data_IF_129954745816
#
_entry.id   IF_129954745816
#
_cell.length_a   1.000
_cell.length_b   1.000
_cell.length_c   1.000
_cell.angle_alpha   90.00
_cell.angle_beta   90.00
_cell.angle_gamma   90.00
#
_symmetry.space_group_name_H-M   'P 1'
#
loop_
_entity.id
_entity.type
_entity.pdbx_description
1 polymer ?
#
# COMPACT_ATOMS: atom_id res chain seq x y z
N UNK A 1 35.72 21.44 -37.81
CA UNK A 1 36.01 20.36 -36.82
C UNK A 1 34.90 20.24 -35.74
N UNK A 2 34.14 19.47 -35.88
CA UNK A 2 32.78 19.19 -35.14
C UNK A 2 32.95 18.31 -33.76
N UNK A 3 32.88 19.23 -33.03
CA UNK A 3 33.52 18.55 -31.37
C UNK A 3 32.72 17.65 -31.20
N UNK A 4 32.67 16.55 -30.09
CA UNK A 4 31.99 15.17 -30.20
C UNK A 4 30.80 15.86 -29.61
N UNK A 5 29.52 15.86 -29.11
CA UNK A 5 28.52 16.02 -28.01
C UNK A 5 28.67 15.38 -26.70
N UNK A 6 30.09 14.82 -26.52
CA UNK A 6 30.23 14.47 -25.27
C UNK A 6 30.55 14.96 -24.34
N UNK A 7 29.56 15.35 -23.42
CA UNK A 7 29.78 16.31 -21.62
C UNK A 7 30.91 15.56 -21.12
N UNK A 8 31.36 16.63 -19.90
CA UNK A 8 32.55 15.75 -19.10
C UNK A 8 31.81 15.49 -18.05
N UNK A 9 32.61 13.83 -17.14
CA UNK A 9 31.82 13.32 -16.34
C UNK A 9 32.36 13.53 -14.91
N UNK A 10 31.87 14.13 -14.21
CA UNK A 10 32.67 13.69 -12.74
C UNK A 10 32.16 12.58 -12.01
N UNK A 11 32.97 11.74 -11.40
CA UNK A 11 33.04 11.08 -10.39
C UNK A 11 33.37 11.40 -8.89
N UNK A 12 32.14 11.11 -8.17
CA UNK A 12 32.78 11.58 -6.63
C UNK A 12 31.97 10.56 -5.97
N UNK A 13 32.74 9.55 -5.03
CA UNK A 13 32.31 8.41 -4.58
C UNK A 13 32.24 7.27 -5.54
N UNK A 14 30.71 6.93 -5.65
CA UNK A 14 30.43 6.05 -6.51
C UNK A 14 29.42 6.39 -7.58
N UNK A 15 28.68 7.52 -7.58
CA UNK A 15 28.39 8.49 -8.25
C UNK A 15 28.82 9.33 -9.93
N UNK A 16 28.35 9.15 -11.10
CA UNK A 16 29.20 9.70 -12.43
C UNK A 16 28.04 10.86 -12.07
N UNK A 17 28.20 12.05 -12.76
CA UNK A 17 27.60 13.22 -12.81
C UNK A 17 27.95 14.20 -14.22
N UNK A 18 27.25 14.25 -15.58
CA UNK A 18 27.20 14.64 -16.30
C UNK A 18 27.42 16.25 -16.65
N UNK A 19 28.19 17.10 -16.91
CA UNK A 19 28.16 18.35 -17.06
C UNK A 19 28.05 18.53 -18.62
N UNK A 20 27.17 19.43 -19.23
CA UNK A 20 27.82 20.19 -20.66
C UNK A 20 28.91 20.27 -20.43
N UNK A 21 29.86 20.54 -22.26
CA UNK A 21 30.80 21.18 -21.84
C UNK A 21 31.09 22.80 -21.95
N UNK A 22 29.94 23.58 -22.65
CA UNK A 22 29.87 24.23 -22.13
C UNK A 22 30.15 24.81 -20.55
N UNK A 23 29.23 24.62 -19.78
CA UNK A 23 29.32 24.59 -18.25
C UNK A 23 31.01 23.87 -17.56
N UNK A 24 31.64 23.22 -18.47
CA UNK A 24 32.96 22.86 -17.81
C UNK A 24 33.77 23.99 -18.49
N UNK A 25 33.40 24.81 -19.37
CA UNK A 25 34.10 26.24 -20.23
C UNK A 25 34.22 27.07 -19.00
N UNK A 26 32.76 27.11 -17.51
CA UNK A 26 32.83 27.98 -16.60
C UNK A 26 34.06 27.96 -15.77
N UNK A 27 35.10 26.67 -15.71
CA UNK A 27 36.05 26.66 -14.97
C UNK A 27 37.23 25.92 -15.70
N UNK A 28 38.45 26.68 -15.55
CA UNK A 28 40.23 26.53 -16.35
C UNK A 28 40.25 25.44 -15.81
N UNK A 29 39.89 24.95 -14.34
CA UNK A 29 40.60 23.57 -13.82
C UNK A 29 39.72 22.96 -14.29
N UNK A 30 38.62 22.78 -14.10
CA UNK A 30 37.49 21.42 -14.77
C UNK A 30 37.62 20.84 -16.59
N UNK A 31 38.03 22.45 -17.17
CA UNK A 31 38.62 21.70 -18.50
C UNK A 31 39.39 21.65 -18.64
N UNK A 32 41.11 22.09 -18.43
CA UNK A 32 42.18 21.33 -18.14
C UNK A 32 42.56 19.80 -17.14
N UNK A 33 41.35 19.80 -16.67
CA UNK A 33 40.89 18.85 -16.25
C UNK A 33 40.66 17.56 -17.20
N UNK A 34 39.77 17.85 -17.76
CA UNK A 34 38.87 16.98 -18.65
C UNK A 34 39.87 16.85 -20.22
N UNK A 35 40.76 18.07 -20.33
CA UNK A 35 41.80 17.92 -20.92
C UNK A 35 42.76 16.31 -21.16
N UNK A 36 43.13 16.88 -19.76
CA UNK A 36 44.30 15.98 -19.55
C UNK A 36 43.27 14.23 -19.46
N UNK A 37 41.98 14.32 -18.90
CA UNK A 37 41.61 13.23 -18.75
C UNK A 37 41.01 12.19 -20.67
N UNK A 38 41.12 13.17 -21.67
CA UNK A 38 40.56 12.80 -22.62
C UNK A 38 42.23 12.58 -23.63
N UNK A 39 43.27 12.27 -23.11
CA UNK A 39 44.67 12.05 -23.86
C UNK A 39 44.50 10.38 -24.63
N UNK A 40 43.37 10.04 -24.49
CA UNK A 40 43.29 9.24 -25.12
C UNK A 40 42.53 8.01 -26.31
N UNK A 41 41.26 9.30 -26.24
CA UNK A 41 40.20 9.03 -27.13
C UNK A 41 39.03 8.67 -26.03
N UNK A 42 39.87 8.34 -24.56
CA UNK A 42 38.59 7.34 -24.07
C UNK A 42 37.68 9.00 -23.09
N UNK A 43 36.64 8.36 -22.96
CA UNK A 43 35.53 9.75 -22.29
C UNK A 43 36.24 10.04 -20.94
N UNK A 44 36.23 11.41 -20.87
CA UNK A 44 36.72 12.83 -19.93
C UNK A 44 36.25 12.08 -18.24
N UNK A 45 36.73 11.50 -17.48
CA UNK A 45 36.08 11.15 -16.25
C UNK A 45 36.69 11.83 -15.24
N UNK A 46 36.46 13.20 -13.93
CA UNK A 46 37.08 13.32 -13.37
C UNK A 46 37.08 13.30 -12.13
N UNK A 47 37.85 12.38 -11.15
CA UNK A 47 37.58 12.19 -10.10
C UNK A 47 37.36 12.81 -8.97
N UNK A 48 36.28 13.51 -8.22
CA UNK A 48 36.43 14.32 -6.95
C UNK A 48 36.53 13.56 -5.90
N UNK A 49 37.22 14.08 -4.69
CA UNK A 49 37.81 12.92 -3.64
C UNK A 49 37.97 14.22 -2.58
N UNK A 50 37.89 15.56 -2.90
CA UNK A 50 37.86 16.65 -1.43
C UNK A 50 36.74 16.84 -1.25
N UNK A 51 35.44 16.90 -1.65
CA UNK A 51 34.07 16.97 -1.63
C UNK A 51 33.50 15.62 -1.27
N UNK A 52 32.13 15.63 -0.35
CA UNK A 52 31.17 15.23 -0.50
C UNK A 52 30.36 14.90 -1.38
N UNK A 53 29.56 14.00 -1.65
CA UNK A 53 28.81 13.84 -2.74
C UNK A 53 27.63 14.88 -2.97
N UNK A 54 27.50 15.17 -1.92
CA UNK A 54 26.06 16.34 -2.22
C UNK A 54 26.86 17.42 -2.16
N UNK A 55 28.22 18.19 -2.09
CA UNK A 55 28.51 19.37 -2.65
C UNK A 55 28.77 19.30 -3.94
N UNK A 56 28.83 17.71 -4.46
CA UNK A 56 29.46 17.74 -6.29
C UNK A 56 28.14 17.89 -6.51
N UNK A 57 26.84 17.97 -6.09
CA UNK A 57 25.57 17.76 -6.65
C UNK A 57 25.11 19.04 -6.74
N UNK A 58 25.20 19.89 -5.42
CA UNK A 58 25.49 21.41 -5.68
C UNK A 58 25.79 21.86 -6.69
N UNK A 59 27.16 21.57 -6.88
CA UNK A 59 28.38 22.04 -8.14
C UNK A 59 27.77 22.27 -9.40
N UNK A 60 27.01 20.63 -9.29
CA UNK A 60 26.75 20.51 -11.01
C UNK A 60 25.05 20.94 -11.01
N UNK A 61 24.34 21.36 -10.01
CA UNK A 61 23.08 21.77 -10.18
C UNK A 61 24.00 23.43 -10.96
N UNK A 62 24.40 23.90 -10.12
CA UNK A 62 25.17 25.58 -10.32
C UNK A 62 25.63 25.64 -11.10
N UNK A 63 26.14 24.67 -11.83
CA UNK A 63 26.76 24.60 -13.53
C UNK A 63 25.62 24.72 -14.58
N UNK A 64 24.31 24.21 -14.04
CA UNK A 64 23.34 23.89 -14.70
C UNK A 64 22.39 24.86 -14.73
N UNK A 65 22.29 25.93 -14.18
CA UNK A 65 21.06 26.61 -13.43
C UNK A 65 21.60 28.09 -13.11
N UNK A 66 22.99 28.03 -12.40
CA UNK A 66 23.55 29.45 -11.81
C UNK A 66 23.28 29.37 -10.60
N UNK A 67 22.40 28.62 -9.84
CA UNK A 67 21.64 28.59 -8.63
C UNK A 67 22.19 26.85 -7.83
N UNK A 68 21.84 26.23 -6.85
CA UNK A 68 22.14 25.29 -6.19
C UNK A 68 20.97 25.47 -4.99
N UNK A 69 20.37 24.30 -4.73
CA UNK A 69 19.77 24.23 -3.34
C UNK A 69 20.24 23.07 -2.32
N UNK A 70 20.56 23.42 -1.20
CA UNK A 70 21.14 22.47 -0.03
C UNK A 70 19.97 21.36 0.13
N UNK A 71 20.23 20.06 -0.35
CA UNK A 71 19.43 19.13 0.20
C UNK A 71 19.61 18.66 1.44
N UNK A 72 18.57 19.68 2.13
CA UNK A 72 18.70 19.34 3.57
C UNK A 72 18.31 18.11 4.27
N UNK A 73 17.57 17.30 3.79
CA UNK A 73 17.50 15.91 4.18
C UNK A 73 18.78 15.29 4.53
N UNK A 74 20.25 15.70 3.94
CA UNK A 74 21.16 15.02 3.87
C UNK A 74 22.23 15.78 4.43
N UNK A 75 21.59 16.40 5.36
CA UNK A 75 22.80 17.29 6.41
C UNK A 75 22.93 15.85 7.85
N UNK A 76 23.95 16.38 8.24
CA UNK A 76 24.28 14.82 9.19
C UNK A 76 23.53 15.48 10.22
N UNK A 77 22.30 16.70 10.94
CA UNK A 77 21.79 16.95 11.52
C UNK A 77 20.85 16.54 11.99
N UNK A 78 20.12 16.28 10.56
CA UNK A 78 18.90 15.56 10.07
C UNK A 78 19.26 13.96 9.90
N UNK A 79 20.39 13.63 9.41
CA UNK A 79 20.59 12.51 9.09
C UNK A 79 20.78 11.27 10.66
N UNK A 80 21.56 11.82 11.64
CA UNK A 80 21.32 11.63 12.93
C UNK A 80 20.26 10.91 13.55
N UNK A 81 19.13 12.21 13.05
CA UNK A 81 17.88 11.55 13.77
C UNK A 81 16.82 11.10 13.17
N UNK A 82 17.41 10.59 11.65
CA UNK A 82 16.09 10.06 10.57
C UNK A 82 16.12 8.34 11.27
N UNK A 83 14.44 8.89 11.41
CA UNK A 83 13.53 7.50 11.84
C UNK A 83 13.18 7.46 13.82
N UNK A 84 13.60 8.69 14.10
CA UNK A 84 13.38 8.84 15.74
C UNK A 84 12.44 9.76 15.64
N UNK A 85 11.53 10.04 14.73
CA UNK A 85 10.60 11.19 14.57
C UNK A 85 10.90 12.93 15.44
N UNK A 86 12.14 12.80 15.48
CA UNK A 86 12.55 14.42 16.03
C UNK A 86 13.10 15.22 15.42
N UNK A 87 12.99 16.38 15.34
CA UNK A 87 13.38 17.45 14.92
C UNK A 87 14.89 17.52 14.75
N UNK A 88 15.60 17.99 14.19
CA UNK A 88 16.94 18.57 14.57
C UNK A 88 17.57 19.81 15.28
N UNK A 89 18.59 19.74 16.57
CA UNK A 89 18.08 20.76 17.28
C UNK A 89 18.49 21.99 16.39
N UNK A 90 18.05 23.32 16.32
CA UNK A 90 17.82 24.67 15.62
C UNK A 90 19.16 24.94 15.03
N UNK A 91 20.09 24.89 16.17
CA UNK A 91 21.71 25.01 15.92
C UNK A 91 22.58 24.50 15.33
N UNK A 92 21.94 22.83 15.56
CA UNK A 92 23.06 21.90 14.64
C UNK A 92 22.67 21.95 13.33
N UNK A 93 21.41 22.50 13.08
CA UNK A 93 20.80 22.13 11.56
C UNK A 93 21.16 23.55 11.15
N UNK A 94 21.39 25.01 11.07
CA UNK A 94 21.41 25.78 11.13
C UNK A 94 23.25 25.71 10.94
N UNK A 95 24.10 25.17 11.39
CA UNK A 95 25.06 25.33 11.58
C UNK A 95 25.79 23.87 10.34
N UNK A 96 24.67 23.27 10.01
CA UNK A 96 25.09 22.14 8.76
C UNK A 96 24.73 22.61 7.65
N UNK A 97 24.19 23.88 7.59
CA UNK A 97 23.12 24.48 5.93
C UNK A 97 24.58 25.35 5.81
N UNK A 98 25.25 26.01 6.80
CA UNK A 98 25.64 26.91 6.67
C UNK A 98 27.12 26.19 6.50
N UNK A 99 27.62 25.57 7.01
CA UNK A 99 29.10 24.94 6.38
C UNK A 99 28.81 24.00 5.05
N UNK A 100 27.96 23.57 4.44
CA UNK A 100 27.43 23.42 3.23
C UNK A 100 27.66 24.66 2.01
N UNK A 101 27.55 25.69 2.34
CA UNK A 101 27.70 26.81 1.45
C UNK A 101 29.34 27.11 1.56
N UNK A 102 29.68 27.12 3.13
CA UNK A 102 31.19 27.36 3.19
C UNK A 102 32.19 26.13 1.92
N UNK A 103 31.75 25.08 2.24
CA UNK A 103 32.12 23.94 1.00
C UNK A 103 31.87 24.36 -0.26
N UNK A 104 30.87 24.84 -1.08
CA UNK A 104 30.26 25.45 -1.98
C UNK A 104 31.42 26.67 -2.06
N UNK A 105 31.63 27.82 -1.48
CA UNK A 105 32.23 28.84 -1.67
C UNK A 105 33.81 27.95 -1.75
N UNK A 106 34.37 27.44 -1.16
CA UNK A 106 35.78 26.31 -1.34
C UNK A 106 35.59 25.83 -2.36
N UNK A 107 34.79 25.21 -3.18
CA UNK A 107 34.63 24.99 -4.58
C UNK A 107 34.51 25.50 -5.18
N UNK A 108 34.17 26.74 -5.33
CA UNK A 108 34.41 27.95 -6.46
C UNK A 108 35.59 28.38 -5.93
N UNK A 109 36.40 28.23 -5.04
CA UNK A 109 37.79 28.51 -5.33
C UNK A 109 38.83 27.60 -5.75
N UNK A 110 38.44 26.38 -5.58
CA UNK A 110 39.29 25.12 -5.82
C UNK A 110 39.12 25.14 -7.31
N UNK A 111 37.91 25.12 -8.12
CA UNK A 111 37.70 24.94 -9.37
C UNK A 111 38.16 26.33 -10.50
N UNK A 112 38.57 27.60 -9.44
CA UNK A 112 38.17 28.65 -10.07
C UNK A 112 37.08 29.24 -10.46
N UNK A 113 35.85 28.79 -9.98
CA UNK A 113 34.64 29.17 -10.84
C UNK A 113 34.07 30.29 -9.46
N UNK A 114 34.44 32.05 -10.15
CA UNK A 114 34.31 32.91 -8.97
C UNK A 114 32.39 33.04 -8.54
N UNK A 115 31.76 33.10 -9.77
CA UNK A 115 30.20 33.20 -9.27
C UNK A 115 29.27 32.18 -8.67
N UNK A 116 30.22 30.83 -8.33
CA UNK A 116 30.16 30.18 -7.52
C UNK A 116 30.31 30.49 -5.63
N UNK A 117 31.58 30.84 -5.69
CA UNK A 117 31.88 31.48 -4.48
C UNK A 117 31.36 33.10 -4.29
N UNK A 118 30.76 33.82 -4.69
CA UNK A 118 29.91 34.99 -4.80
C UNK A 118 28.39 34.34 -4.28
N UNK A 119 27.79 33.53 -4.87
CA UNK A 119 26.60 33.25 -4.83
C UNK A 119 26.35 32.83 -3.37
N UNK A 120 27.68 31.34 -3.19
CA UNK A 120 27.51 30.93 -1.94
C UNK A 120 27.86 31.64 -0.20
N UNK A 121 28.69 32.75 -0.77
CA UNK A 121 28.29 33.62 0.25
C UNK A 121 27.55 35.13 0.28
N UNK A 122 26.72 35.09 -0.66
CA UNK A 122 25.56 35.78 -0.65
C UNK A 122 24.47 34.60 0.26
N UNK A 123 24.35 33.29 -0.08
CA UNK A 123 23.65 32.67 0.86
C UNK A 123 23.98 32.32 2.24
N UNK A 124 25.37 32.51 2.72
CA UNK A 124 26.16 32.27 3.87
C UNK A 124 25.20 34.22 4.72
N UNK A 125 25.49 34.96 4.18
CA UNK A 125 25.04 36.19 4.40
C UNK A 125 23.74 36.35 4.91
N UNK A 126 22.93 35.82 4.30
CA UNK A 126 21.27 35.50 4.27
C UNK A 126 20.97 34.90 5.12
N UNK A 127 21.81 33.63 5.30
CA UNK A 127 21.20 32.61 6.49
C UNK A 127 21.60 33.37 7.82
N UNK A 128 23.09 33.85 8.07
CA UNK A 128 23.24 34.22 9.32
C UNK A 128 22.59 35.29 9.12
N UNK A 129 22.06 36.24 8.73
CA UNK A 129 21.08 37.81 8.87
C UNK A 129 19.90 37.22 9.12
N UNK A 130 19.40 36.10 9.22
CA UNK A 130 17.63 35.46 9.62
C UNK A 130 17.90 34.82 10.73
N UNK A 131 19.02 33.62 10.82
CA UNK A 131 18.67 33.03 12.20
C UNK A 131 20.65 32.79 12.51
N UNK A 132 20.75 33.88 12.97
CA UNK A 132 21.88 33.84 14.27
C UNK A 132 21.96 33.18 15.10
N UNK A 133 22.90 32.21 15.28
CA UNK A 133 23.31 31.31 16.70
C UNK A 133 24.81 31.19 16.74
N UNK A 134 25.33 31.42 18.35
CA UNK A 134 26.47 31.60 18.33
C UNK A 134 27.23 29.90 17.97
N UNK A 135 26.85 29.29 18.46
CA UNK A 135 27.42 27.81 18.59
C UNK A 135 27.59 27.74 17.33
N UNK A 136 26.21 27.96 16.44
CA UNK A 136 26.05 27.28 14.78
C UNK A 136 27.12 28.39 14.13
N UNK A 137 26.84 29.45 14.60
CA UNK A 137 28.19 30.27 13.70
C UNK A 137 29.95 29.79 13.94
N UNK A 138 30.07 29.44 15.29
CA UNK A 138 31.47 29.41 15.85
C UNK A 138 31.74 27.71 14.87
N UNK A 139 30.67 26.88 14.87
CA UNK A 139 30.92 25.38 14.07
C UNK A 139 31.55 25.99 12.84
N UNK A 140 30.40 26.72 11.82
CA UNK A 140 31.15 27.33 10.72
C UNK A 140 32.44 27.86 9.97
N UNK A 141 32.86 28.85 11.06
CA UNK A 141 34.08 29.74 11.30
C UNK A 141 35.17 28.65 11.00
N UNK A 142 34.90 27.19 12.55
CA UNK A 142 35.86 26.45 12.11
C UNK A 142 36.18 25.82 10.72
N UNK A 143 35.34 25.69 10.02
CA UNK A 143 35.56 24.94 8.80
C UNK A 143 35.82 25.98 7.65
N UNK A 144 35.19 27.00 7.82
CA UNK A 144 35.57 28.46 7.05
C UNK A 144 37.28 28.53 7.07
N UNK A 145 37.94 27.97 8.39
CA UNK A 145 39.36 28.46 8.74
C UNK A 145 40.25 27.03 8.06
N UNK A 146 39.79 26.33 7.69
CA UNK A 146 40.26 25.37 6.46
C UNK A 146 40.25 26.27 5.44
N UNK A 147 39.71 27.05 4.36
CA UNK A 147 40.05 27.34 3.56
C UNK A 147 40.72 28.56 3.66
N UNK A 148 42.38 28.39 3.93
CA UNK A 148 43.35 29.48 4.23
C UNK A 148 43.40 30.22 2.89
N UNK A 149 43.28 30.32 1.65
CA UNK A 149 43.22 31.40 1.01
C UNK A 149 41.59 32.07 0.65
N UNK A 150 40.75 31.92 1.23
CA UNK A 150 39.24 32.27 1.00
C UNK A 150 38.92 33.60 1.80
N UNK A 151 39.74 34.25 1.67
CA UNK A 151 39.75 35.62 2.32
C UNK A 151 38.30 36.50 2.18
N UNK A 152 37.53 36.56 1.36
CA UNK A 152 36.40 37.04 1.29
C UNK A 152 35.35 36.07 1.73
N UNK A 153 35.24 34.95 1.79
CA UNK A 153 34.79 34.12 2.82
C UNK A 153 34.74 34.23 4.00
N UNK A 154 36.26 34.77 4.42
CA UNK A 154 36.87 34.94 6.30
C UNK A 154 36.24 36.55 6.10
N UNK A 155 36.17 37.39 5.16
CA UNK A 155 35.64 38.97 5.11
C UNK A 155 34.04 38.50 5.45
N UNK A 156 33.50 37.75 4.66
CA UNK A 156 31.88 38.10 4.87
C UNK A 156 31.67 37.61 6.16
N UNK A 157 31.77 36.14 7.03
CA UNK A 157 31.82 35.61 7.89
C UNK A 157 31.96 36.47 9.13
N UNK A 158 33.37 37.52 8.83
CA UNK A 158 33.92 38.85 9.74
C UNK A 158 32.20 39.68 9.87
N UNK A 159 32.05 40.23 9.22
CA UNK A 159 30.91 41.07 8.57
C UNK A 159 29.85 40.42 9.58
N UNK A 160 29.34 39.39 9.26
CA UNK A 160 28.58 39.21 9.70
C UNK A 160 28.57 39.03 11.14
N UNK A 161 29.50 38.86 11.66
CA UNK A 161 29.64 38.27 12.92
C UNK A 161 29.90 39.89 13.83
N UNK A 162 29.69 40.99 13.51
CA UNK A 162 30.58 42.07 13.78
C UNK A 162 29.07 43.02 14.64
N UNK A 163 27.29 43.04 14.57
CA UNK A 163 26.54 42.93 15.39
C UNK A 163 26.58 42.36 16.58
N UNK A 164 27.02 40.78 16.70
CA UNK A 164 27.01 39.73 17.66
C UNK A 164 28.18 39.54 18.21
N UNK A 165 29.24 40.09 18.24
CA UNK A 165 30.53 40.10 19.10
C UNK A 165 30.63 40.32 20.82
N UNK A 166 29.25 41.07 21.05
CA UNK A 166 29.21 40.86 22.68
C UNK A 166 28.74 38.90 23.05
N UNK A 167 27.59 39.17 22.17
CA UNK A 167 27.17 37.60 22.34
C UNK A 167 28.44 36.44 22.06
N UNK A 168 29.57 36.33 21.21
CA UNK A 168 30.11 35.65 20.63
C UNK A 168 31.23 35.56 21.77
N UNK A 169 31.83 36.59 22.43
CA UNK A 169 32.86 36.57 23.49
C UNK A 169 32.30 36.15 24.87
N UNK A 170 30.97 35.89 25.22
CA UNK A 170 29.98 35.50 25.96
C UNK A 170 30.55 33.87 26.11
N UNK A 171 30.60 33.47 25.20
CA UNK A 171 30.63 31.75 24.30
C UNK A 171 32.10 31.43 25.01
N UNK A 172 32.26 30.46 26.14
CA UNK A 172 33.58 29.94 26.18
C UNK A 172 33.98 29.06 25.15
N UNK A 173 33.41 28.78 23.77
CA UNK A 173 33.86 28.36 22.51
C UNK A 173 34.37 29.04 21.83
N UNK A 174 34.41 30.62 22.12
CA UNK A 174 35.64 31.48 21.19
C UNK A 174 36.34 31.84 21.53
N UNK A 175 37.43 31.43 20.65
CA UNK A 175 39.07 32.19 20.59
C UNK A 175 39.41 33.79 20.26
N UNK A 176 39.53 34.41 20.66
CA UNK A 176 39.77 35.98 20.18
C UNK A 176 41.16 35.44 19.67
N UNK A 177 42.37 35.03 19.15
CA UNK A 177 43.38 34.97 18.32
C UNK A 177 43.32 34.69 17.19
N UNK A 178 41.74 33.77 16.84
CA UNK A 178 41.21 33.59 15.49
C UNK A 178 40.74 35.14 14.96
N UNK A 179 40.31 35.81 15.45
CA UNK A 179 39.87 37.21 15.52
C UNK A 179 40.93 38.47 14.75
N UNK A 180 41.94 38.16 15.64
CA UNK A 180 43.44 39.08 15.28
C UNK A 180 44.35 38.25 14.67
N UNK A 181 43.96 36.95 14.13
CA UNK A 181 44.98 36.45 12.53
C UNK A 181 44.42 37.17 11.51
N UNK A 182 43.85 37.60 11.24
CA UNK A 182 43.14 37.70 10.22
C UNK A 182 43.25 39.59 9.75
N UNK A 183 43.61 40.34 11.30
CA UNK A 183 43.70 41.85 11.09
C UNK A 183 44.79 42.15 10.86
N UNK A 184 46.30 41.24 10.85
CA UNK A 184 47.65 41.70 10.77
C UNK A 184 48.19 42.33 9.57
N UNK A 185 47.21 42.29 8.25
CA UNK A 185 47.49 42.80 7.33
C UNK A 185 47.38 44.13 6.85
N UNK A 186 46.95 44.53 7.63
CA UNK A 186 46.18 46.08 7.31
C UNK A 186 46.48 47.75 8.33
N UNK A 187 47.40 47.14 9.15
CA UNK A 187 47.40 48.26 10.31
C UNK A 187 49.38 48.45 10.38
N UNK A 188 49.79 49.22 9.22
CA UNK A 188 51.01 49.57 9.43
C UNK A 188 50.92 50.82 8.36
N UNK A 189 50.65 52.00 9.15
CA UNK A 189 51.29 53.36 8.66
C UNK A 189 52.45 53.71 9.58
N UNK A 190 53.66 54.38 8.94
CA UNK A 190 54.39 54.94 9.92
C UNK A 190 54.70 56.17 10.59
N UNK A 191 54.85 56.79 11.88
CA UNK A 191 55.08 58.16 11.95
C UNK A 191 56.35 58.62 12.44
N UNK A 192 57.17 59.44 11.85
CA UNK A 192 58.41 60.51 12.31
C UNK A 192 57.84 61.90 11.11
N UNK A 193 58.34 62.71 12.48
CA UNK A 193 59.56 63.24 12.61
C UNK A 193 59.00 64.73 13.23
N UNK A 194 59.41 65.26 14.39
CA UNK A 194 60.05 66.63 14.54
C UNK A 194 60.12 67.07 16.42
N UNK A 195 61.71 67.52 16.11
CA UNK A 195 62.39 67.99 17.26
C UNK A 195 62.53 69.20 17.54
N UNK A 196 62.41 69.89 18.64
CA UNK A 196 62.56 71.46 19.24
C UNK A 196 63.87 71.88 18.99
N UNK A 197 64.25 73.33 19.16
CA UNK A 197 65.32 73.99 19.82
C UNK A 197 64.67 75.61 19.80
N UNK A 198 65.31 75.92 21.04
CA UNK A 198 65.44 76.96 21.90
C UNK A 198 66.16 78.34 21.40
N UNK A 199 65.73 79.61 21.30
CA UNK A 199 66.91 80.61 21.37
C UNK A 199 67.13 80.81 22.88
N UNK A 200 68.47 81.98 22.67
CA UNK A 200 68.91 82.75 23.58
C UNK A 200 69.28 83.54 23.13
N UNK A 201 68.49 85.62 23.54
CA UNK A 201 68.48 85.83 24.72
C UNK A 201 70.06 86.71 25.13
N UNK A 202 70.00 87.79 25.20
CA UNK A 202 70.49 88.95 26.42
C UNK A 202 71.98 88.96 26.22
N UNK A 203 72.69 89.29 25.03
CA UNK A 203 73.89 90.06 25.44
C UNK A 203 73.64 91.20 24.14
N UNK A 204 73.23 91.56 23.74
CA UNK A 204 72.20 92.60 22.81
C UNK A 204 71.88 94.07 23.28
N UNK A 205 72.08 93.82 24.99
CA UNK A 205 70.72 95.20 24.93
C UNK A 205 71.77 96.43 25.05
N UNK A 206 73.06 96.41 25.02
CA UNK A 206 73.76 97.78 25.10
C UNK A 206 74.02 98.14 23.37
N UNK A 207 74.06 96.97 22.55
CA UNK A 207 74.16 96.71 21.49
C UNK A 207 72.91 97.59 20.63
N UNK A 208 71.83 97.17 21.20
CA UNK A 208 70.47 97.56 21.03
C UNK A 208 69.99 99.08 21.17
N UNK A 209 70.82 99.72 22.32
CA UNK A 209 70.73 100.82 22.66
C UNK A 209 71.16 102.04 21.20
N UNK A 210 72.48 101.51 20.80
CA UNK A 210 73.06 102.57 19.22
C UNK A 210 72.32 102.08 18.39
N UNK A 211 71.97 100.46 18.12
CA UNK A 211 71.18 100.23 16.87
C UNK A 211 69.59 101.14 17.05
N UNK A 212 68.74 100.95 18.34
CA UNK A 212 67.76 101.47 18.53
C UNK A 212 67.65 102.95 18.18
N UNK A 213 69.05 103.70 18.01
CA UNK A 213 68.57 104.77 17.35
C UNK A 213 69.33 105.01 16.14
N UNK A 214 69.79 104.19 15.42
CA UNK A 214 70.18 104.13 13.84
C UNK A 214 68.43 103.40 13.03
N UNK A 215 67.83 102.50 13.85
CA UNK A 215 66.75 102.23 13.99
C UNK A 215 65.58 102.81 14.07
N UNK A 216 65.62 104.17 14.87
CA UNK A 216 64.56 105.47 14.96
C UNK A 216 64.53 105.76 13.43
N UNK A 217 65.77 106.06 12.42
CA UNK A 217 66.49 106.92 11.47
C UNK A 217 65.39 106.09 10.28
N UNK A 218 66.27 104.86 10.89
CA UNK A 218 65.73 103.67 9.32
C UNK A 218 64.34 103.51 9.92
N UNK A 219 63.64 103.48 10.85
CA UNK A 219 61.76 103.42 11.31
C UNK A 219 61.42 104.29 10.54
N UNK A 220 61.59 105.86 10.25
CA UNK A 220 61.15 106.95 9.89
C UNK A 220 61.00 106.95 8.69
N UNK A 221 62.16 106.57 8.14
CA UNK A 221 62.23 105.98 6.70
C UNK A 221 61.65 104.93 6.14
N UNK A 222 61.50 103.66 6.73
CA UNK A 222 60.58 102.74 6.59
C UNK A 222 59.07 103.02 6.76
N UNK A 223 58.72 103.55 7.60
CA UNK A 223 57.57 104.30 8.20
C UNK A 223 57.39 105.12 6.64
N UNK A 224 58.02 105.88 6.26
CA UNK A 224 57.64 106.66 4.81
C UNK A 224 57.42 105.79 3.90
N UNK A 225 58.64 104.66 3.98
CA UNK A 225 58.60 103.28 2.77
C UNK A 225 57.30 102.89 3.12
N UNK A 226 56.96 102.02 4.19
CA UNK A 226 55.86 101.68 4.58
C UNK A 226 54.26 102.93 3.96
N UNK A 227 54.17 103.87 4.67
CA UNK A 227 52.90 105.24 3.97
C UNK A 227 52.58 104.56 2.28
N UNK A 228 54.28 104.76 1.63
CA UNK A 228 53.88 104.69 -0.27
C UNK A 228 53.72 102.79 -0.42
N UNK A 229 53.98 102.29 0.62
CA UNK A 229 53.93 100.76 -0.20
C UNK A 229 52.39 100.41 0.64
N UNK A 230 52.04 101.00 1.59
CA UNK A 230 50.32 100.87 2.30
C UNK A 230 49.17 100.90 0.91
N UNK A 231 49.23 102.35 0.20
CA UNK A 231 48.58 102.87 -0.62
C UNK A 231 47.96 101.29 -1.82
N UNK A 232 48.82 100.87 -2.61
CA UNK A 232 48.68 100.29 -3.27
C UNK A 232 48.23 98.74 -2.69
N UNK A 233 48.30 98.00 -2.02
CA UNK A 233 47.85 97.26 -1.33
C UNK A 233 46.08 97.56 -0.52
N UNK A 234 45.97 98.71 -0.14
CA UNK A 234 44.83 99.51 0.01
C UNK A 234 43.78 99.12 -0.78
N UNK A 235 44.08 100.13 -1.61
CA UNK A 235 43.04 99.88 -3.17
C UNK A 235 43.04 98.70 -4.35
N UNK A 236 43.96 97.67 -4.17
CA UNK A 236 43.71 96.37 -4.41
C UNK A 236 43.06 95.90 -3.26
N UNK A 237 43.11 95.97 -1.81
CA UNK A 237 41.81 95.52 -0.97
C UNK A 237 40.54 95.99 -1.24
N UNK A 238 40.67 97.36 -1.75
CA UNK A 238 39.11 97.88 -1.48
C UNK A 238 38.73 97.51 -3.27
N UNK A 239 39.07 97.23 -4.19
CA UNK A 239 38.46 96.53 -5.53
C UNK A 239 38.07 95.53 -5.18
N UNK A 240 39.06 94.21 -4.51
CA UNK A 240 38.92 92.95 -4.29
C UNK A 240 37.38 93.22 -3.29
N UNK A 241 37.09 94.17 -2.30
CA UNK A 241 36.55 94.16 -1.39
C UNK A 241 34.91 94.50 -1.66
N UNK A 242 35.31 95.59 -3.02
CA UNK A 242 33.60 96.51 -3.61
C UNK A 242 33.62 95.68 -5.14
N UNK A 243 34.26 94.46 -5.88
CA UNK A 243 33.84 93.86 -7.06
C UNK A 243 33.64 92.65 -6.57
N UNK A 244 34.51 91.52 -5.94
CA UNK A 244 34.43 90.05 -5.49
C UNK A 244 33.83 89.79 -4.56
N UNK A 245 34.03 90.36 -3.47
CA UNK A 245 33.06 89.81 -2.00
C UNK A 245 31.30 89.76 -2.50
N UNK A 246 30.58 90.70 -3.01
CA UNK A 246 29.42 90.35 -3.58
C UNK A 246 29.17 89.45 -4.40
N UNK A 247 30.07 89.07 -5.16
CA UNK A 247 29.82 88.08 -6.00
C UNK A 247 30.01 86.89 -5.51
N UNK A 248 30.83 86.90 -4.51
CA UNK A 248 31.47 85.32 -3.64
C UNK A 248 30.10 85.25 -2.89
N UNK A 249 29.74 86.36 -2.08
CA UNK A 249 28.54 86.25 -1.36
C UNK A 249 27.36 86.17 -2.02
N UNK A 250 27.29 86.36 -3.37
CA UNK A 250 25.92 85.94 -3.68
C UNK A 250 25.69 84.64 -4.26
N UNK A 251 27.46 83.96 -4.91
CA UNK A 251 27.53 82.02 -5.10
C UNK A 251 27.47 81.60 -4.14
N UNK A 252 28.10 82.24 -2.61
CA UNK A 252 27.49 81.57 -1.17
C UNK A 252 26.09 81.65 -0.63
N UNK A 253 25.03 82.15 -1.24
CA UNK A 253 23.64 82.36 -0.75
C UNK A 253 23.09 81.30 -2.01
N UNK A 254 23.45 81.73 -3.10
CA UNK A 254 22.67 80.62 -4.09
C UNK A 254 23.20 78.89 -3.36
N UNK A 255 24.51 78.71 -3.20
CA UNK A 255 24.80 77.43 -2.63
C UNK A 255 24.09 76.57 -1.65
N UNK A 256 24.17 78.08 -0.29
CA UNK A 256 23.24 77.81 0.13
C UNK A 256 21.26 77.44 0.50
N UNK A 257 21.18 78.38 -0.63
CA UNK A 257 19.71 77.67 -0.78
C UNK A 257 19.84 76.31 -1.59
N UNK A 258 20.21 75.86 -2.69
CA UNK A 258 20.53 74.70 -3.45
C UNK A 258 20.89 73.27 -2.22
N UNK A 259 21.49 73.71 -0.79
CA UNK A 259 21.63 72.90 -0.07
C UNK A 259 20.63 72.68 0.69
N UNK A 260 19.90 73.88 1.09
CA UNK A 260 17.86 73.65 1.86
C UNK A 260 17.47 72.98 0.93
N UNK A 261 17.22 73.19 -0.35
CA UNK A 261 16.47 72.42 -1.26
C UNK A 261 16.68 71.09 -1.70
N UNK A 262 17.66 70.57 -1.72
CA UNK A 262 18.75 69.33 -1.56
C UNK A 262 18.56 68.33 -0.56
N UNK A 263 18.52 69.05 1.15
CA UNK A 263 17.99 68.75 2.23
C UNK A 263 16.55 68.10 2.37
N UNK A 264 15.60 69.46 1.94
CA UNK A 264 14.36 69.27 1.94
C UNK A 264 13.29 67.86 1.03
N UNK A 265 14.27 67.76 -0.40
CA UNK A 265 14.14 66.90 -1.39
C UNK A 265 14.73 65.23 -0.48
N UNK A 266 16.03 65.62 0.46
CA UNK A 266 15.94 64.24 1.16
C UNK A 266 15.35 63.82 2.20
N UNK A 267 14.69 64.47 2.89
CA UNK A 267 13.77 63.98 3.53
C UNK A 267 12.40 63.75 3.14
N UNK A 268 12.26 64.11 2.14
CA UNK A 268 10.86 63.67 1.53
C UNK A 268 11.31 62.42 0.74
N UNK A 269 12.42 61.84 0.31
CA UNK A 269 12.57 60.84 -0.11
C UNK A 269 13.00 60.14 1.05
N UNK A 270 13.28 59.92 2.32
CA UNK A 270 13.52 59.18 3.56
C UNK A 270 12.09 58.78 4.06
N UNK A 271 11.00 60.18 4.08
CA UNK A 271 9.45 59.67 4.05
C UNK A 271 9.31 58.72 3.06
N UNK A 272 9.21 58.91 2.19
CA UNK A 272 8.70 57.56 1.00
C UNK A 272 9.39 56.62 1.28
N UNK A 273 10.39 56.34 1.46
CA UNK A 273 11.31 55.35 1.79
C UNK A 273 10.76 54.42 2.78
N UNK A 274 10.36 55.13 4.22
CA UNK A 274 10.00 54.67 5.01
C UNK A 274 8.42 54.50 4.98
N UNK A 275 7.21 54.93 4.37
CA UNK A 275 5.82 54.19 3.52
C UNK A 275 6.49 53.01 2.73
N UNK A 276 7.37 53.01 1.62
CA UNK A 276 7.09 51.89 1.31
C UNK A 276 7.68 50.81 1.85
N UNK A 277 9.00 51.14 3.02
CA UNK A 277 9.36 49.80 4.29
C UNK A 277 8.10 49.20 4.39
N UNK A 278 7.03 50.17 5.04
CA UNK A 278 5.91 49.62 5.84
C UNK A 278 4.93 48.86 5.38
N UNK A 279 5.19 49.38 3.66
CA UNK A 279 4.39 48.60 2.94
C UNK A 279 4.70 47.19 2.52
N UNK A 280 5.96 46.89 2.17
CA UNK A 280 6.87 45.73 2.30
C UNK A 280 6.48 45.06 3.42
N UNK A 281 6.79 45.93 4.35
CA UNK A 281 6.46 44.39 5.71
C UNK A 281 4.74 44.15 5.91
N UNK A 282 3.87 45.09 5.33
CA UNK A 282 2.44 44.31 5.35
C UNK A 282 2.04 43.65 4.22
N UNK A 283 3.19 43.43 3.29
CA UNK A 283 2.73 42.65 2.14
C UNK A 283 3.91 41.65 2.45
N UNK A 284 4.43 41.35 3.22
CA UNK A 284 5.49 40.36 3.58
C UNK A 284 4.49 39.23 4.68
N UNK A 285 3.17 39.91 5.96
CA UNK A 285 2.73 39.30 6.75
C UNK A 285 1.65 38.95 5.84
N UNK A 286 1.19 39.70 5.13
CA UNK A 286 0.30 39.13 4.35
C UNK A 286 0.34 37.53 3.21
N UNK A 287 1.43 37.78 2.99
CA UNK A 287 2.23 36.64 2.22
C UNK A 287 2.14 35.39 3.20
N UNK A 288 3.03 35.45 4.32
CA UNK A 288 3.35 34.86 5.28
C UNK A 288 1.65 34.43 6.06
N UNK A 289 0.59 34.63 5.97
CA UNK A 289 -0.46 34.19 6.26
C UNK A 289 -1.54 33.41 5.56
N UNK A 290 -0.88 33.81 4.17
CA UNK A 290 -1.66 33.05 2.69
C UNK A 290 -0.76 31.96 2.91
N UNK A 291 0.47 32.23 3.17
CA UNK A 291 1.56 31.04 3.01
C UNK A 291 0.56 29.86 4.10
N UNK A 292 0.54 30.63 5.19
CA UNK A 292 0.15 29.63 6.30
C UNK A 292 -1.42 28.99 5.97
N UNK A 293 -2.32 29.55 5.40
CA UNK A 293 -3.61 29.18 4.73
C UNK A 293 -3.35 27.67 3.82
N UNK A 294 -2.13 28.01 2.70
CA UNK A 294 -2.03 27.04 1.76
C UNK A 294 -1.59 25.93 2.59
N UNK A 295 -0.71 25.79 3.38
CA UNK A 295 -0.39 24.68 4.06
C UNK A 295 -1.37 24.21 5.26
N UNK A 296 -2.20 24.70 5.29
CA UNK A 296 -3.57 24.16 6.06
C UNK A 296 -4.49 23.49 5.06
N UNK A 297 -4.28 24.13 4.00
CA UNK A 297 -5.48 23.52 2.93
C UNK A 297 -5.24 21.97 2.20
N UNK A 298 -3.31 22.31 2.14
CA UNK A 298 -2.30 20.77 1.26
C UNK A 298 -2.68 19.86 2.43
N UNK A 299 -2.58 20.20 3.79
CA UNK A 299 -2.58 19.15 5.09
C UNK A 299 -4.14 18.63 4.90
N UNK A 300 -5.23 19.34 4.64
CA UNK A 300 -6.60 19.27 4.29
C UNK A 300 -6.66 18.10 2.99
N UNK A 301 -6.12 18.26 2.24
CA UNK A 301 -6.02 17.76 0.98
C UNK A 301 -5.49 16.30 0.81
N UNK A 302 -4.43 16.33 1.84
CA UNK A 302 -4.01 14.70 2.43
C UNK A 302 -4.44 14.20 3.14
N UNK A 303 -4.95 14.80 3.67
CA UNK A 303 -6.27 13.57 5.12
C UNK A 303 -7.21 13.27 3.99
N UNK A 304 -7.74 14.09 3.29
CA UNK A 304 -9.22 13.78 2.34
C UNK A 304 -8.54 12.37 1.26
N UNK A 305 -7.69 12.42 1.07
CA UNK A 305 -6.65 11.72 0.04
C UNK A 305 -6.83 10.76 0.44
N UNK A 306 -6.21 10.50 1.78
CA UNK A 306 -6.34 9.02 2.35
C UNK A 306 -6.94 8.30 3.37
N UNK A 307 -8.30 9.82 3.47
CA UNK A 307 -9.96 8.95 3.67
C UNK A 307 -10.45 8.06 2.26
N UNK A 308 -9.92 8.76 1.43
CA UNK A 308 -10.87 8.53 0.29
C UNK A 308 -10.24 7.21 -0.21
N UNK A 309 -8.92 7.27 -0.02
CA UNK A 309 -8.58 5.57 0.10
C UNK A 309 -9.27 4.75 0.56
N UNK A 310 -8.91 4.91 1.68
CA UNK A 310 -9.46 4.04 2.64
C UNK A 310 -11.07 3.64 2.22
N UNK A 311 -11.68 4.36 2.21
CA UNK A 311 -13.24 4.27 1.75
C UNK A 311 -13.77 3.53 0.25
N UNK A 312 -12.62 4.25 -0.34
CA UNK A 312 -12.55 2.56 -1.51
C UNK A 312 -12.34 1.40 -1.92
N UNK A 313 -11.11 1.32 -0.72
CA UNK A 313 -10.88 -0.28 -0.50
C UNK A 313 -11.84 -0.64 0.36
N UNK A 314 -12.09 0.11 1.08
CA UNK A 314 -13.61 -0.69 2.26
C UNK A 314 -14.81 -0.75 1.08
N UNK A 315 -14.95 0.06 0.46
CA UNK A 315 -16.04 -0.50 -0.71
C UNK A 315 -15.90 -1.63 -2.36
N UNK A 316 -14.59 -1.76 -2.34
CA UNK A 316 -14.00 -2.79 -3.10
C UNK A 316 -13.73 -4.00 -2.52
N UNK A 317 -13.88 -3.91 -0.82
CA UNK A 317 -14.28 -5.42 0.15
C UNK A 317 -15.30 -5.85 0.16
N UNK A 318 -16.49 -5.11 0.44
CA UNK A 318 -17.54 -5.00 0.71
C UNK A 318 -18.18 -5.57 -1.02
N UNK A 319 -17.94 -4.88 -1.68
CA UNK A 319 -17.87 -5.73 -3.50
C UNK A 319 -18.07 -7.14 -3.28
N UNK A 320 -16.40 -7.36 -3.12
CA UNK A 320 -15.98 -8.64 -3.19
C UNK A 320 -16.39 -9.63 -2.40
N UNK A 321 -17.11 -9.03 -0.92
CA UNK A 321 -18.31 -9.68 0.07
C UNK A 321 -19.53 -10.18 -0.42
N UNK A 322 -20.02 -9.38 -1.22
CA UNK A 322 -21.07 -9.46 -1.62
C UNK A 322 -21.22 -10.66 -2.90
N UNK A 323 -20.22 -10.73 -4.15
CA UNK A 323 -20.25 -11.63 -5.16
C UNK A 323 -19.63 -12.64 -4.22
N UNK A 324 -18.89 -12.99 -3.54
CA UNK A 324 -18.34 -14.06 -3.35
C UNK A 324 -19.71 -14.77 -2.04
N UNK A 325 -20.64 -14.02 -1.20
CA UNK A 325 -21.86 -14.32 -0.84
C UNK A 325 -22.78 -14.99 -2.06
N UNK A 326 -23.43 -14.17 -2.93
CA UNK A 326 -23.93 -14.61 -4.33
C UNK A 326 -23.49 -15.79 -4.89
N UNK A 327 -22.28 -16.37 -5.16
CA UNK A 327 -21.80 -17.09 -5.33
C UNK A 327 -22.05 -18.35 -5.07
N UNK A 328 -21.89 -18.43 -3.16
CA UNK A 328 -21.77 -19.25 -2.49
C UNK A 328 -23.64 -19.44 -2.51
N UNK A 329 -24.66 -18.37 -2.68
CA UNK A 329 -25.72 -18.91 -2.35
C UNK A 329 -26.47 -19.47 -4.23
N UNK A 330 -25.49 -19.61 -5.12
CA UNK A 330 -25.85 -20.03 -6.14
C UNK A 330 -25.53 -21.70 -6.44
N UNK A 331 -24.30 -21.88 -5.75
CA UNK A 331 -23.89 -22.80 -5.21
C UNK A 331 -24.33 -24.00 -4.56
N UNK A 332 -25.26 -23.23 -3.12
CA UNK A 332 -25.89 -23.60 -2.43
C UNK A 332 -27.79 -23.92 -3.21
N UNK A 333 -27.98 -23.14 -3.97
CA UNK A 333 -29.16 -23.33 -4.62
C UNK A 333 -29.19 -24.31 -5.69
N UNK A 334 -27.98 -24.88 -6.56
CA UNK A 334 -27.62 -25.91 -7.35
C UNK A 334 -27.71 -27.43 -7.08
N UNK A 335 -27.06 -27.33 -5.70
CA UNK A 335 -26.93 -28.41 -4.56
C UNK A 335 -28.20 -28.71 -4.40
N UNK A 336 -29.03 -28.02 -3.82
CA UNK A 336 -30.86 -28.30 -3.63
C UNK A 336 -31.62 -28.42 -4.65
N UNK A 337 -31.57 -27.79 -6.15
CA UNK A 337 -32.07 -28.28 -6.92
C UNK A 337 -31.33 -29.67 -7.48
N UNK A 338 -30.35 -30.25 -7.40
CA UNK A 338 -30.11 -31.30 -7.79
C UNK A 338 -30.48 -32.55 -7.16
N UNK A 339 -30.68 -32.32 -5.69
CA UNK A 339 -31.29 -33.22 -4.39
C UNK A 339 -32.73 -33.05 -4.60
N UNK A 340 -33.62 -32.16 -4.96
CA UNK A 340 -34.76 -32.66 -5.67
C UNK A 340 -35.24 -33.12 -6.94
N UNK A 341 -34.40 -32.78 -7.76
CA UNK A 341 -34.59 -33.60 -9.06
C UNK A 341 -33.74 -35.27 -8.31
N UNK A 342 -33.11 -35.90 -7.55
CA UNK A 342 -32.70 -37.01 -7.06
C UNK A 342 -34.13 -37.66 -6.44
N UNK A 343 -34.31 -36.72 -5.52
CA UNK A 343 -35.90 -37.38 -4.49
C UNK A 343 -36.91 -37.14 -5.58
N UNK A 344 -37.30 -36.89 -6.89
CA UNK A 344 -38.27 -36.81 -7.92
C UNK A 344 -38.03 -37.97 -8.57
N UNK A 345 -37.13 -38.18 -9.41
CA UNK A 345 -36.17 -39.04 -9.67
C UNK A 345 -36.70 -40.49 -9.35
N UNK A 346 -36.38 -40.94 -7.32
CA UNK A 346 -36.44 -41.27 -6.73
C UNK A 346 -38.27 -42.05 -6.37
N UNK A 347 -39.33 -40.13 -6.18
CA UNK A 347 -40.42 -40.87 -5.99
C UNK A 347 -40.96 -41.38 -7.42
N UNK A 348 -40.48 -41.11 -8.70
CA UNK A 348 -41.16 -41.77 -9.94
C UNK A 348 -40.55 -42.92 -10.09
N UNK A 349 -39.49 -43.55 -9.69
CA UNK A 349 -39.21 -45.27 -9.65
C UNK A 349 -39.99 -45.79 -8.12
N UNK A 350 -40.42 -45.12 -7.14
CA UNK A 350 -41.23 -45.77 -6.42
C UNK A 350 -42.96 -45.63 -6.81
N UNK A 351 -43.15 -44.80 -7.48
CA UNK A 351 -44.90 -44.48 -8.17
C UNK A 351 -44.83 -45.92 -8.73
N UNK A 352 -43.78 -46.03 -9.90
CA UNK A 352 -43.62 -47.08 -11.15
C UNK A 352 -44.00 -48.67 -10.55
N UNK A 353 -42.75 -48.74 -9.42
CA UNK A 353 -42.82 -49.97 -8.62
C UNK A 353 -44.45 -50.61 -7.32
N UNK A 354 -44.80 -48.91 -7.32
CA UNK A 354 -46.24 -49.30 -6.54
C UNK A 354 -47.42 -50.15 -7.47
N UNK A 355 -47.70 -49.26 -8.59
CA UNK A 355 -48.01 -49.52 -9.81
C UNK A 355 -47.97 -51.18 -10.69
N UNK A 356 -46.73 -51.52 -10.61
CA UNK A 356 -46.12 -52.78 -10.67
C UNK A 356 -46.91 -53.61 -10.02
N UNK A 357 -46.68 -53.79 -8.42
CA UNK A 357 -47.09 -54.47 -7.33
C UNK A 357 -48.81 -54.23 -7.53
N UNK A 358 -49.38 -53.26 -7.50
CA UNK A 358 -50.90 -53.22 -7.33
C UNK A 358 -51.40 -54.12 -8.92
N UNK A 359 -50.78 -54.21 -10.12
CA UNK A 359 -50.98 -55.33 -11.72
C UNK A 359 -51.37 -56.16 -10.78
N UNK A 360 -49.57 -56.61 -10.07
CA UNK A 360 -49.90 -58.23 -9.53
C UNK A 360 -51.00 -58.42 -8.24
N UNK A 361 -51.26 -57.42 -7.79
CA UNK A 361 -52.06 -57.97 -6.52
C UNK A 361 -53.60 -57.85 -7.32
N UNK A 362 -53.89 -57.22 -7.91
CA UNK A 362 -55.05 -57.36 -9.08
C UNK A 362 -55.37 -58.98 -9.80
N UNK A 363 -54.05 -59.33 -10.28
CA UNK A 363 -54.12 -60.18 -10.94
C UNK A 363 -54.15 -61.62 -9.97
N UNK A 364 -53.24 -61.47 -8.75
CA UNK A 364 -53.68 -62.28 -7.57
C UNK A 364 -55.03 -62.41 -7.14
N UNK A 365 -55.41 -61.21 -7.35
CA UNK A 365 -57.17 -61.15 -6.60
C UNK A 365 -57.96 -62.01 -7.56
N UNK A 366 -57.83 -61.65 -9.07
CA UNK A 366 -58.60 -62.32 -9.83
C UNK A 366 -58.23 -64.04 -10.04
N UNK A 367 -57.01 -64.66 -9.47
CA UNK A 367 -56.86 -65.91 -9.23
C UNK A 367 -57.50 -66.07 -8.38
N UNK A 368 -57.44 -65.73 -7.22
CA UNK A 368 -57.95 -65.93 -5.68
C UNK A 368 -59.82 -65.98 -5.95
N UNK A 369 -60.33 -65.22 -6.86
CA UNK A 369 -61.78 -65.22 -7.10
C UNK A 369 -62.34 -66.45 -7.90
N UNK A 370 -60.84 -66.93 -8.70
CA UNK A 370 -60.99 -67.82 -9.63
C UNK A 370 -61.35 -69.25 -8.90
N UNK A 371 -60.19 -69.31 -7.90
CA UNK A 371 -59.80 -70.23 -6.75
C UNK A 371 -61.18 -70.74 -5.91
N UNK A 372 -61.66 -69.54 -5.41
CA UNK A 372 -62.77 -69.50 -4.79
C UNK A 372 -64.30 -70.01 -5.29
N UNK A 373 -64.08 -69.55 -6.84
CA UNK A 373 -65.20 -70.17 -7.95
C UNK A 373 -65.38 -71.66 -8.03
N UNK A 374 -64.27 -72.31 -8.16
CA UNK A 374 -63.53 -73.81 -8.31
C UNK A 374 -63.51 -73.91 -6.95
N UNK A 375 -63.70 -73.98 -5.99
CA UNK A 375 -63.93 -74.51 -4.69
C UNK A 375 -65.15 -74.83 -4.23
N UNK A 376 -66.00 -73.37 -4.65
CA UNK A 376 -67.63 -73.53 -4.56
C UNK A 376 -67.91 -74.63 -5.57
N UNK A 377 -67.18 -74.76 -6.87
CA UNK A 377 -68.46 -75.62 -7.71
C UNK A 377 -67.71 -77.05 -7.24
N UNK A 378 -66.44 -77.59 -7.01
CA UNK A 378 -66.08 -78.95 -6.42
C UNK A 378 -66.91 -78.58 -4.77
N UNK A 379 -67.18 -78.16 -4.24
CA UNK A 379 -67.88 -78.17 -2.96
C UNK A 379 -69.40 -78.95 -3.46
N UNK A 380 -70.30 -78.51 -4.50
CA UNK A 380 -71.23 -78.16 -4.48
C UNK A 380 -71.45 -80.06 -5.41
N UNK A 381 -70.09 -80.31 -6.40
CA UNK A 381 -70.30 -81.44 -6.74
C UNK A 381 -70.19 -82.29 -5.88
N UNK A 382 -69.39 -82.82 -4.86
CA UNK A 382 -68.68 -83.51 -3.32
C UNK A 382 -70.21 -83.35 -3.01
N UNK A 383 -70.94 -82.47 -2.54
CA UNK A 383 -72.32 -82.66 -2.06
C UNK A 383 -73.60 -83.27 -2.72
N UNK A 384 -73.11 -83.57 -4.88
CA UNK A 384 -74.30 -83.89 -5.32
C UNK A 384 -73.69 -85.22 -5.21
N UNK A 385 -72.62 -85.72 -5.17
CA UNK A 385 -71.87 -86.91 -5.09
C UNK A 385 -72.40 -88.00 -3.83
N UNK A 386 -72.31 -86.83 -2.88
CA UNK A 386 -72.86 -87.51 -1.29
C UNK A 386 -74.03 -87.53 -1.42
N UNK A 387 -75.09 -86.93 -2.40
CA UNK A 387 -76.61 -87.32 -2.29
C UNK A 387 -76.53 -88.43 -3.32
N UNK A 388 -76.34 -88.86 -4.21
CA UNK A 388 -76.01 -89.95 -4.92
C UNK A 388 -75.63 -90.98 -4.44
N UNK A 389 -74.33 -90.89 -3.61
CA UNK A 389 -73.99 -92.18 -3.06
C UNK A 389 -74.66 -92.49 -1.38
N UNK A 390 -75.49 -91.55 -0.84
CA UNK A 390 -76.60 -91.77 0.21
C UNK A 390 -77.76 -92.63 -0.65
N UNK A 391 -77.98 -92.10 -2.14
CA UNK A 391 -79.01 -93.04 -2.43
C UNK A 391 -78.91 -94.29 -3.06
N UNK A 392 -77.57 -94.69 -3.45
CA UNK A 392 -76.91 -95.71 -4.35
C UNK A 392 -76.53 -96.91 -2.73
N UNK A 393 -76.34 -95.88 -1.58
CA UNK A 393 -76.05 -96.80 -0.38
C UNK A 393 -77.65 -97.16 -0.08
N UNK A 394 -78.81 -96.68 0.19
CA UNK A 394 -79.94 -97.21 0.33
C UNK A 394 -80.57 -97.83 -0.66
N UNK A 395 -80.29 -98.16 -1.71
CA UNK A 395 -80.81 -99.14 -2.66
C UNK A 395 -79.76 -100.24 -2.28
N UNK A 396 -78.42 -100.20 -2.84
CA UNK A 396 -77.61 -101.44 -1.93
C UNK A 396 -78.48 -101.65 -0.65
N UNK A 397 -78.70 -101.17 0.60
CA UNK A 397 -79.24 -101.95 1.72
C UNK A 397 -80.51 -102.40 1.54
N UNK A 398 -81.74 -102.10 -0.06
CA UNK A 398 -82.66 -102.43 0.09
C UNK A 398 -82.57 -103.58 -0.64
N UNK A 399 -81.67 -104.01 -1.51
CA UNK A 399 -81.29 -104.78 -2.53
C UNK A 399 -80.94 -106.04 -1.16
N UNK A 400 -79.91 -105.80 -0.32
CA UNK A 400 -79.92 -106.38 0.68
C UNK A 400 -80.65 -107.23 1.93
N UNK A 401 -81.66 -106.13 1.90
CA UNK A 401 -83.26 -106.27 2.76
C UNK A 401 -83.87 -107.27 1.41
N UNK A 402 -83.82 -107.41 0.40
CA UNK A 402 -83.99 -108.38 -0.45
C UNK A 402 -83.59 -109.78 -0.63
N UNK A 403 -82.32 -109.74 -0.69
CA UNK A 403 -81.37 -110.94 -0.66
C UNK A 403 -82.07 -111.75 0.91
N UNK A 404 -82.16 -111.02 2.02
CA UNK A 404 -82.41 -111.37 3.12
C UNK A 404 -83.86 -112.11 3.19
N UNK A 405 -84.51 -111.31 2.47
CA UNK A 405 -86.40 -112.10 2.34
C UNK A 405 -86.40 -112.90 1.32
N UNK A 406 -85.53 -113.27 0.32
CA UNK A 406 -85.31 -114.46 -0.57
C UNK A 406 -84.74 -115.21 -0.20
N UNK A 407 -83.49 -115.08 0.53
CA UNK A 407 -83.06 -116.52 1.42
C UNK A 407 -84.32 -116.84 2.76
N UNK A 408 -84.76 -115.88 2.88
CA UNK A 408 -85.96 -116.32 4.23
C UNK A 408 -87.04 -117.44 3.44
N UNK A 409 -87.55 -116.82 2.37
CA UNK A 409 -88.10 -117.57 1.65
C UNK A 409 -88.06 -119.00 0.76
N UNK A 410 -86.61 -119.03 0.41
CA UNK A 410 -86.12 -120.36 -0.13
C UNK A 410 -85.73 -121.20 1.04
N UNK A 411 -85.59 -120.75 2.79
CA UNK A 411 -85.61 -121.39 3.73
C UNK A 411 -86.62 -122.00 4.23
N UNK A 412 -87.50 -121.21 4.02
CA UNK A 412 -89.15 -121.50 3.98
C UNK A 412 -89.32 -123.03 3.19
N UNK A 413 -89.02 -122.40 1.59
CA UNK A 413 -89.23 -123.86 0.46
C UNK A 413 -88.36 -124.90 0.80
N UNK A 414 -87.08 -125.00 1.80
CA UNK A 414 -86.62 -125.97 2.51
C UNK A 414 -87.04 -126.36 3.32
N UNK A 415 -87.66 -125.97 4.53
CA UNK A 415 -88.51 -126.18 5.34
C UNK A 415 -89.46 -126.97 5.08
N UNK A 416 -90.36 -126.62 4.06
CA UNK A 416 -91.51 -127.36 3.19
C UNK A 416 -90.96 -128.25 2.72
N UNK A 417 -90.09 -128.58 2.24
CA UNK A 417 -89.37 -129.75 1.52
C UNK A 417 -89.05 -130.78 2.61
N UNK A 418 -88.30 -130.69 3.96
CA UNK A 418 -87.99 -131.33 4.44
C UNK A 418 -89.24 -131.42 5.82
N UNK A 419 -90.16 -131.25 5.53
CA UNK A 419 -91.72 -131.61 6.19
C UNK A 419 -92.79 -132.27 5.23
N UNK A 420 -92.07 -133.04 4.18
CA UNK A 420 -92.49 -134.22 4.28
C UNK A 420 -92.63 -135.49 5.31
N UNK A 421 -93.49 -135.75 5.76
CA UNK A 421 -92.90 -136.49 6.80
C UNK A 421 -92.58 -137.76 6.37
N UNK A 422 -91.50 -138.23 7.33
CA UNK A 422 -90.68 -139.38 7.00
C UNK A 422 -91.73 -140.46 7.12
N UNK A 423 -93.06 -140.34 7.92
CA UNK A 423 -94.15 -141.68 7.61
C UNK A 423 -94.55 -141.98 6.23
N UNK A 424 -94.88 -140.64 5.67
CA UNK A 424 -95.43 -140.48 4.40
C UNK A 424 -94.25 -141.09 3.64
N UNK A 425 -92.63 -140.99 3.39
CA UNK A 425 -91.73 -141.47 2.57
C UNK A 425 -91.32 -142.83 2.90
N UNK A 426 -91.51 -143.57 3.98
CA UNK A 426 -91.60 -144.56 4.50
C UNK A 426 -92.83 -145.84 3.98
N UNK A 427 -94.03 -145.44 4.40
CA UNK A 427 -95.62 -145.89 3.90
C UNK A 427 -95.23 -146.02 2.41
N UNK A 428 -94.60 -145.23 1.32
CA UNK A 428 -94.17 -145.12 0.02
C UNK A 428 -93.44 -146.53 -0.56
N UNK A 429 -92.26 -146.47 0.12
CA UNK A 429 -91.40 -147.51 0.29
C UNK A 429 -92.16 -148.85 0.41
N UNK A 430 -92.83 -148.81 1.72
CA UNK A 430 -93.10 -150.41 2.55
C UNK A 430 -94.16 -150.47 1.26
N UNK A 431 -95.08 -150.02 0.69
CA UNK A 431 -96.05 -150.03 -0.29
C UNK A 431 -95.47 -150.79 -1.55
N UNK A 432 -94.17 -149.71 -1.91
CA UNK A 432 -93.10 -150.42 -3.14
C UNK A 432 -92.41 -152.18 -2.76
N UNK A 433 -92.14 -151.94 -1.51
CA UNK A 433 -91.49 -153.35 -1.29
C UNK A 433 -92.64 -154.55 -1.42
N UNK A 434 -94.08 -153.92 -0.86
CA UNK A 434 -95.30 -155.19 -0.71
C UNK A 434 -95.31 -155.44 -1.69
N UNK A 435 -95.76 -154.26 -2.74
CA UNK A 435 -95.54 -154.86 -4.38
C UNK A 435 -95.06 -155.51 -5.35
N UNK A 436 -93.79 -155.84 -4.60
CA UNK A 436 -92.23 -156.08 -5.19
C UNK A 436 -91.97 -157.50 -4.47
N UNK A 437 -92.82 -158.15 -3.77
CA UNK A 437 -92.62 -159.33 -3.16
C UNK A 437 -94.25 -159.95 -3.41
N UNK A 438 -94.95 -159.50 -3.82
CA UNK A 438 -96.65 -160.05 -4.40
C UNK A 438 -95.76 -160.32 -5.56
N UNK A 439 -95.56 -159.62 -7.10
CA UNK A 439 -95.20 -159.64 -7.97
C UNK A 439 -93.96 -161.04 -8.09
N UNK A 440 -92.94 -161.37 -7.22
CA UNK A 440 -91.93 -162.57 -6.73
C UNK A 440 -93.08 -163.75 -6.78
N UNK A 441 -93.60 -163.70 -5.99
CA UNK A 441 -94.75 -165.01 -5.42
C UNK A 441 -95.57 -165.20 -6.52
N UNK A 442 -96.63 -164.85 -7.17
CA UNK A 442 -97.04 -164.82 -8.80
C UNK A 442 -96.33 -165.24 -9.37
N UNK A 443 -95.10 -164.50 -10.15
CA UNK A 443 -94.08 -165.49 -10.99
C UNK A 443 -93.77 -167.35 -10.66
N UNK A 444 -93.11 -167.16 -8.94
CA UNK A 444 -93.26 -168.42 -8.69
C UNK A 444 -94.17 -169.46 -8.50
N UNK A 445 -95.67 -168.99 -8.54
CA UNK A 445 -96.79 -170.25 -8.62
C UNK A 445 -97.29 -170.14 -10.26
N UNK A 446 -96.74 -168.76 -11.37
CA UNK A 446 -97.20 -169.15 -12.50
C UNK A 446 -96.15 -170.19 -12.87
N UNK A 447 -94.74 -170.23 -12.58
CA UNK A 447 -93.58 -171.12 -13.24
C UNK A 447 -93.97 -173.00 -12.93
N UNK A 448 -94.33 -172.78 -11.20
CA UNK A 448 -95.14 -174.13 -10.70
C UNK A 448 -96.68 -174.59 -11.24
N UNK A 449 -97.20 -173.74 -12.20
CA UNK A 449 -98.04 -174.38 -13.18
C UNK A 449 -97.95 -174.43 -14.61
N UNK A 450 -96.37 -173.77 -14.96
CA UNK A 450 -95.71 -174.46 -15.99
C UNK A 450 -95.17 -175.45 -16.35
N UNK A 451 -94.49 -176.21 -14.89
CA UNK A 451 -94.20 -177.24 -14.61
C UNK A 451 -95.39 -178.66 -14.66
N UNK A 452 -95.96 -178.23 -14.14
CA UNK A 452 -97.25 -179.45 -13.99
C UNK A 452 -97.46 -179.35 -15.04
N UNK A 453 -97.78 -178.57 -16.05
CA UNK A 453 -98.76 -178.91 -17.24
C UNK A 453 -97.86 -179.64 -18.31
N UNK A 454 -96.32 -179.59 -18.47
CA UNK A 454 -95.43 -180.39 -19.09
C UNK A 454 -95.47 -181.43 -18.86
N UNK A 455 -95.53 -182.33 -17.38
CA UNK A 455 -95.26 -183.94 -17.46
C UNK A 455 -96.45 -184.17 -17.31
N UNK A 456 -98.10 -184.24 -18.44
CA UNK A 456 -99.25 -184.37 -18.16
C UNK A 456 -99.03 -185.13 -20.17
N UNK A 457 -97.81 -185.27 -20.23
CA UNK A 457 -97.53 -185.90 -21.78
C UNK A 457 -96.09 -187.08 -21.36
N UNK A 458 -96.11 -187.90 -21.18
CA UNK A 458 -95.25 -188.48 -20.85
C UNK A 458 -95.77 -189.99 -20.19
#
# INVERSE_FOLDING_TARGET
MTRPTGGVKLLSESYVFVIPNTAAEESPVLLALAESANEKGKEAIIRVTNFDLDAVNCLVEFLKRREYEVNCALLPSVKALAGTGKDPAKALFIRDLLIRHVHMSGMGLHYKIPKLSEFARKQIEKIISLHWNDGAFLGVVRVALEYKGDHELHMALFAAARPHLYSLIATDEFDPSWVLRSFRSHLRVPASNEKELQGPTSFEIEGLRKRVSDLRIERDELEYRLGEQDEPPKRAIKEVNTAQVPEISAELNELRRKVSELSASKEDLQAENAALRTQVDDLRTKSEATSSEQDVLQQQITILTSSKKTAEQTAAEALARAEATENRLLCSQVEAEKKVAEARNDAEVTTNTLDRLRKETEEVQKSLETSETEHRLAKSERNLLRDRWTKEKAKVSALTQEIDTLKLALDLERDTKDTIPVAVRDELKQALEAEQSEVKKLNMELEKARQAATNARG
#
